data_IF_149798548891
#
_entry.id   IF_149798548891
#
_cell.length_a   1.000
_cell.length_b   1.000
_cell.length_c   1.000
_cell.angle_alpha   90.00
_cell.angle_beta   90.00
_cell.angle_gamma   90.00
#
_symmetry.space_group_name_H-M   'P 1'
#
loop_
_entity.id
_entity.type
_entity.pdbx_description
1 polymer ?
#
# COMPACT_ATOMS: atom_id res chain seq x y z
N UNK A 1 6.03 -0.41 -9.94
CA UNK A 1 7.30 -0.36 -9.63
C UNK A 1 8.21 1.07 -9.47
N UNK A 2 8.85 1.40 -8.50
CA UNK A 2 9.12 2.80 -8.10
C UNK A 2 10.40 3.04 -8.89
N UNK A 3 10.32 3.81 -9.77
CA UNK A 3 11.06 4.68 -10.83
C UNK A 3 12.87 4.59 -10.10
N UNK A 4 12.87 5.14 -9.16
CA UNK A 4 13.89 5.90 -8.14
C UNK A 4 14.47 4.20 -7.37
N UNK A 5 13.60 3.79 -7.30
CA UNK A 5 14.39 2.06 -7.02
C UNK A 5 15.07 1.15 -8.54
N UNK A 6 14.38 1.45 -9.33
CA UNK A 6 14.26 0.86 -10.74
C UNK A 6 16.17 1.65 -11.14
N UNK A 7 16.06 3.23 -11.14
CA UNK A 7 17.60 3.62 -11.69
C UNK A 7 18.75 3.39 -10.29
N UNK A 8 18.30 3.34 -8.81
CA UNK A 8 19.55 3.26 -7.98
C UNK A 8 20.02 1.72 -8.24
N UNK A 9 19.35 0.68 -8.99
CA UNK A 9 19.57 -0.30 -8.94
C UNK A 9 19.91 -0.61 -10.52
N UNK A 10 19.36 -0.16 -11.05
CA UNK A 10 20.31 -0.14 -12.19
C UNK A 10 21.67 0.61 -12.33
N UNK A 11 22.04 1.97 -11.36
CA UNK A 11 22.86 2.85 -11.22
C UNK A 11 24.06 1.64 -10.79
N UNK A 12 23.63 0.85 -9.40
CA UNK A 12 24.89 0.05 -8.75
C UNK A 12 25.07 -1.00 -9.59
N UNK A 13 24.38 -1.66 -10.25
CA UNK A 13 24.76 -2.36 -11.26
C UNK A 13 25.87 -2.30 -11.93
N UNK A 14 25.71 -1.08 -12.37
CA UNK A 14 26.78 -0.01 -13.63
C UNK A 14 27.83 0.05 -13.05
N UNK A 15 28.08 0.67 -11.85
CA UNK A 15 29.10 1.08 -10.63
C UNK A 15 30.02 -0.32 -10.21
N UNK A 16 29.42 -1.90 -11.02
CA UNK A 16 29.81 -2.31 -10.05
C UNK A 16 30.62 -2.80 -11.31
N UNK A 17 30.02 -3.27 -12.30
CA UNK A 17 30.61 -3.42 -13.82
C UNK A 17 31.62 -2.46 -14.20
N UNK A 18 31.80 -1.38 -13.93
CA UNK A 18 32.90 -0.46 -14.00
C UNK A 18 33.79 -0.80 -13.17
N UNK A 19 33.76 -1.10 -11.57
CA UNK A 19 35.18 -1.26 -10.59
C UNK A 19 36.36 -1.73 -10.89
N UNK A 20 36.17 -2.28 -12.18
CA UNK A 20 37.58 -3.51 -13.13
C UNK A 20 38.41 -2.51 -14.00
N UNK A 21 37.38 -1.34 -14.75
CA UNK A 21 37.73 -0.12 -15.66
C UNK A 21 38.15 0.85 -15.19
N UNK A 22 37.20 1.37 -14.68
CA UNK A 22 37.42 2.82 -14.58
C UNK A 22 37.03 2.57 -12.92
N UNK A 23 37.63 2.45 -11.82
CA UNK A 23 37.45 2.39 -10.45
C UNK A 23 37.07 4.24 -9.81
N UNK A 24 37.36 5.36 -10.60
CA UNK A 24 36.97 6.56 -10.33
C UNK A 24 35.64 6.61 -10.23
N UNK A 25 35.03 6.15 -11.40
CA UNK A 25 34.04 6.79 -12.26
C UNK A 25 32.77 5.51 -11.66
N UNK A 26 33.47 4.62 -11.13
CA UNK A 26 32.64 3.23 -10.38
C UNK A 26 32.41 4.27 -9.07
N UNK A 27 33.22 4.75 -8.84
CA UNK A 27 32.66 5.39 -7.41
C UNK A 27 31.84 6.44 -7.21
N UNK A 28 32.32 6.85 -8.32
CA UNK A 28 31.45 8.95 -8.55
C UNK A 28 29.56 7.82 -8.36
N UNK A 29 29.59 7.18 -9.28
CA UNK A 29 28.06 6.33 -9.52
C UNK A 29 27.77 5.83 -8.19
N UNK A 30 28.68 5.00 -7.76
CA UNK A 30 28.23 4.54 -6.29
C UNK A 30 27.66 5.58 -5.03
N UNK A 31 28.47 6.39 -4.62
CA UNK A 31 28.23 7.62 -4.10
C UNK A 31 27.08 8.64 -4.43
N UNK A 32 26.52 8.06 -5.54
CA UNK A 32 25.06 9.12 -5.76
C UNK A 32 23.81 8.36 -5.21
N UNK A 33 23.86 6.89 -4.80
CA UNK A 33 23.03 6.33 -4.14
C UNK A 33 23.37 6.27 -2.68
N UNK A 34 24.63 6.14 -2.79
CA UNK A 34 24.96 5.74 -1.42
C UNK A 34 26.31 5.81 -0.83
N UNK A 35 26.40 6.86 -0.20
CA UNK A 35 27.24 8.38 0.67
C UNK A 35 27.80 8.00 1.74
N UNK A 36 29.12 7.70 1.81
CA UNK A 36 29.68 8.36 2.87
C UNK A 36 28.96 9.17 3.75
N UNK A 37 29.18 10.44 2.84
CA UNK A 37 28.48 11.50 4.17
C UNK A 37 27.21 11.26 4.55
N UNK A 38 25.88 10.04 3.83
CA UNK A 38 24.96 9.61 3.87
C UNK A 38 23.75 10.98 3.66
N UNK A 39 24.33 11.39 2.13
CA UNK A 39 23.55 11.95 1.44
C UNK A 39 23.25 11.39 0.34
N UNK A 40 23.24 10.00 -0.12
CA UNK A 40 23.12 9.40 -1.17
C UNK A 40 21.64 9.17 -1.43
N UNK A 41 21.09 8.83 -2.68
CA UNK A 41 19.52 9.12 -2.37
C UNK A 41 19.07 8.21 -1.58
N UNK A 42 19.91 6.54 -1.78
CA UNK A 42 19.26 5.99 -0.72
C UNK A 42 19.62 5.92 0.93
N UNK A 43 20.32 6.59 1.09
CA UNK A 43 20.26 7.31 3.03
C UNK A 43 19.30 7.92 2.58
N UNK A 44 19.39 8.98 1.60
CA UNK A 44 17.93 10.16 1.97
C UNK A 44 16.58 9.28 2.78
N UNK A 45 16.44 8.03 1.57
CA UNK A 45 15.37 7.46 1.49
C UNK A 45 15.12 6.38 3.32
N UNK A 46 16.41 6.03 3.36
CA UNK A 46 16.47 5.13 4.98
C UNK A 46 15.98 6.15 5.52
N UNK A 47 17.07 7.63 5.79
CA UNK A 47 16.34 8.43 7.44
C UNK A 47 15.04 9.17 7.15
N UNK A 48 14.31 8.84 5.42
CA UNK A 48 13.05 8.71 5.53
C UNK A 48 12.78 10.51 4.73
N UNK A 49 13.85 11.35 4.68
CA UNK A 49 14.16 12.63 4.29
C UNK A 49 13.68 12.54 2.51
N UNK A 50 13.44 11.12 2.21
CA UNK A 50 12.75 10.90 0.64
C UNK A 50 12.27 9.77 1.10
N UNK A 51 11.19 10.34 0.14
CA UNK A 51 9.53 8.95 0.09
C UNK A 51 9.59 9.13 -1.18
N UNK A 52 9.17 7.55 -1.72
CA UNK A 52 9.16 7.07 -3.14
C UNK A 52 7.74 7.52 -3.00
N UNK A 53 7.20 7.68 -4.71
CA UNK A 53 6.27 8.12 -4.95
C UNK A 53 5.15 7.79 -4.60
N UNK A 54 4.64 6.33 -4.53
CA UNK A 54 3.72 5.90 -3.36
C UNK A 54 3.44 5.91 -2.36
N UNK A 55 4.35 6.28 -1.51
CA UNK A 55 4.63 6.39 -0.19
C UNK A 55 3.93 8.00 0.24
N UNK A 56 4.44 8.88 -0.95
CA UNK A 56 4.34 10.44 -0.77
C UNK A 56 2.44 10.55 -1.23
N UNK A 57 2.31 9.78 -2.07
CA UNK A 57 0.65 9.59 -2.83
C UNK A 57 0.26 9.38 -1.84
N UNK A 58 0.42 8.37 -0.86
CA UNK A 58 -0.41 7.29 0.01
C UNK A 58 -0.43 8.22 1.46
N UNK A 59 0.66 9.61 1.96
CA UNK A 59 0.69 9.94 3.10
C UNK A 59 -0.75 10.67 3.72
N UNK A 60 -1.52 10.22 3.21
CA UNK A 60 -2.67 10.66 3.75
C UNK A 60 -3.57 9.41 4.32
N UNK A 61 -3.07 7.93 4.47
CA UNK A 61 -3.57 7.06 4.86
C UNK A 61 -4.60 6.40 4.24
N UNK A 62 -5.00 6.75 3.01
CA UNK A 62 -6.41 6.52 2.44
C UNK A 62 -6.17 4.81 2.39
N UNK A 63 -4.82 4.10 2.40
CA UNK A 63 -4.78 2.92 1.66
C UNK A 63 -4.83 2.45 0.31
N UNK A 64 -3.68 1.93 -0.06
CA UNK A 64 -3.05 1.16 -1.53
C UNK A 64 -4.14 0.58 -1.74
N UNK A 65 -4.51 1.17 -3.09
CA UNK A 65 -5.77 0.17 -3.64
C UNK A 65 -4.83 -0.82 -5.35
N UNK A 66 -5.12 -2.50 -4.80
CA UNK A 66 -4.01 -3.17 -6.01
C UNK A 66 -5.42 -3.97 -6.16
N UNK A 67 -5.70 -4.30 -7.65
CA UNK A 67 -6.50 -5.63 -8.17
C UNK A 67 -5.37 -6.90 -7.78
N UNK A 68 -5.59 -8.18 -7.72
CA UNK A 68 -5.18 -9.20 -6.87
C UNK A 68 -5.48 -10.28 -7.72
N UNK A 69 -7.06 -10.52 -8.33
CA UNK A 69 -7.49 -11.32 -9.15
C UNK A 69 -8.68 -10.74 -9.82
N UNK A 70 -9.38 -10.10 -11.22
CA UNK A 70 -10.15 -10.04 -11.56
C UNK A 70 -10.46 -10.70 -12.80
N UNK A 71 -11.67 -11.40 -13.05
CA UNK A 71 -12.23 -12.13 -14.25
C UNK A 71 -11.88 -10.72 -15.54
N UNK A 72 -11.99 -11.63 -16.42
CA UNK A 72 -11.67 -11.03 -17.99
C UNK A 72 -12.97 -10.02 -18.06
N UNK A 73 -13.62 -10.28 -17.88
CA UNK A 73 -14.65 -10.05 -17.83
C UNK A 73 -15.45 -8.79 -17.02
N UNK A 74 -14.40 -8.58 -16.28
CA UNK A 74 -15.02 -7.57 -14.76
C UNK A 74 -14.62 -5.99 -15.71
N UNK A 75 -15.34 -5.70 -15.28
CA UNK A 75 -15.54 -4.14 -15.82
C UNK A 75 -15.89 -3.02 -14.55
N UNK A 76 -15.74 -3.29 -13.50
CA UNK A 76 -16.46 -2.85 -11.86
C UNK A 76 -15.28 -2.81 -11.95
N UNK A 77 -14.91 -2.04 -10.40
CA UNK A 77 -13.80 -1.90 -9.59
C UNK A 77 -14.07 -1.21 -8.28
N UNK A 78 -13.02 -0.63 -7.92
CA UNK A 78 -12.96 0.57 -6.45
C UNK A 78 -12.57 1.65 -6.86
N UNK A 79 -13.40 2.47 -6.67
CA UNK A 79 -13.08 3.88 -7.29
C UNK A 79 -12.04 4.38 -6.85
N UNK A 80 -12.33 4.33 -5.18
CA UNK A 80 -11.30 5.01 -4.56
C UNK A 80 -11.75 4.37 -2.63
N UNK A 81 -10.85 5.38 -2.17
CA UNK A 81 -10.71 4.46 -0.31
C UNK A 81 -10.27 6.14 -0.06
N UNK A 82 -11.34 5.99 1.02
CA UNK A 82 -11.32 7.27 2.16
C UNK A 82 -11.28 6.85 3.69
N UNK A 83 -10.57 8.08 4.71
CA UNK A 83 -10.45 7.60 6.05
C UNK A 83 -10.97 8.37 6.06
N UNK A 84 -11.72 8.51 7.52
CA UNK A 84 -11.95 8.98 8.72
C UNK A 84 -11.36 9.58 9.98
N UNK A 85 -10.27 8.57 10.42
CA UNK A 85 -9.81 8.47 11.75
C UNK A 85 -8.20 8.05 11.16
N UNK A 86 -7.57 7.88 11.65
CA UNK A 86 -6.40 7.28 11.67
C UNK A 86 -6.64 5.76 12.05
N UNK A 87 -5.79 4.64 10.97
CA UNK A 87 -5.78 3.66 11.01
C UNK A 87 -5.50 2.68 12.28
N UNK A 88 -6.42 1.98 13.10
CA UNK A 88 -6.18 1.75 14.38
C UNK A 88 -5.21 0.44 14.44
N UNK A 89 -4.60 0.27 12.86
CA UNK A 89 -3.01 -0.56 12.89
C UNK A 89 -2.37 0.28 12.15
N UNK A 90 -1.40 -0.79 12.65
CA UNK A 90 -0.02 -0.28 11.73
C UNK A 90 0.39 -0.47 10.73
N UNK A 91 0.18 -1.46 10.37
CA UNK A 91 0.21 -2.28 9.18
C UNK A 91 -0.83 -3.50 8.87
N UNK A 92 -1.78 -3.71 7.55
CA UNK A 92 -2.54 -4.68 7.38
C UNK A 92 -2.68 -4.73 5.51
N UNK A 93 -3.02 -5.96 5.21
CA UNK A 93 -3.51 -6.19 3.82
C UNK A 93 -4.53 -6.33 3.56
N UNK A 94 -5.89 -5.54 3.54
CA UNK A 94 -7.14 -5.95 3.50
C UNK A 94 -7.68 -6.53 2.20
N UNK A 95 -7.98 -7.88 2.13
CA UNK A 95 -9.01 -7.68 0.69
C UNK A 95 -10.41 -7.55 0.71
N UNK A 96 -10.85 -7.24 -0.10
CA UNK A 96 -11.98 -7.45 -0.84
C UNK A 96 -12.59 -8.51 -1.75
N UNK A 97 -12.93 -8.89 -1.79
CA UNK A 97 -13.65 -9.91 -2.46
C UNK A 97 -15.09 -10.22 -2.73
N UNK A 98 -15.15 -9.84 -4.11
CA UNK A 98 -16.84 -10.29 -4.64
C UNK A 98 -17.40 -11.43 -4.45
N UNK A 99 -18.46 -11.91 -3.38
CA UNK A 99 -19.06 -13.07 -3.18
C UNK A 99 -20.30 -13.23 -3.85
N UNK A 100 -20.88 -12.38 -4.44
CA UNK A 100 -22.04 -12.48 -6.02
C UNK A 100 -21.66 -11.39 -6.66
N UNK A 101 -21.40 -12.20 -7.97
CA UNK A 101 -21.13 -11.21 -9.07
C UNK A 101 -22.37 -10.26 -9.43
N UNK A 102 -22.65 -9.99 -10.82
CA UNK A 102 -23.29 -9.13 -11.66
C UNK A 102 -23.13 -7.67 -11.84
N UNK A 103 -24.28 -7.09 -12.73
CA UNK A 103 -23.73 -5.95 -12.94
C UNK A 103 -24.68 -5.27 -11.85
N UNK A 104 -23.98 -3.87 -11.13
CA UNK A 104 -23.97 -2.60 -10.46
C UNK A 104 -24.11 -0.95 -11.18
N UNK A 105 -25.52 -0.35 -10.93
CA UNK A 105 -25.81 0.68 -11.54
C UNK A 105 -25.97 1.56 -10.70
N UNK A 106 -25.32 2.87 -10.09
CA UNK A 106 -25.51 3.38 -9.05
C UNK A 106 -27.19 4.29 -9.15
N UNK A 107 -27.74 4.37 -7.98
CA UNK A 107 -29.12 4.70 -7.90
C UNK A 107 -30.09 2.92 -8.02
N UNK A 108 -30.10 1.99 -8.19
CA UNK A 108 -30.40 1.00 -8.23
C UNK A 108 -30.57 0.10 -7.05
N UNK A 109 -31.75 0.74 -6.20
CA UNK A 109 -31.92 -0.33 -4.85
C UNK A 109 -32.15 -2.25 -5.20
N UNK A 110 -31.37 -2.45 -4.56
CA UNK A 110 -31.23 -4.19 -4.16
C UNK A 110 -30.30 -4.50 -5.22
N UNK A 111 -29.50 -4.27 -5.50
CA UNK A 111 -27.97 -5.06 -6.25
C UNK A 111 -27.78 -6.33 -6.24
N UNK A 112 -27.73 -7.09 -6.96
CA UNK A 112 -27.14 -8.48 -6.57
C UNK A 112 -25.48 -8.48 -6.48
N UNK A 113 -24.84 -7.52 -6.72
CA UNK A 113 -23.46 -7.77 -6.58
C UNK A 113 -23.31 -7.38 -4.49
N UNK A 114 -22.57 -8.56 -4.06
CA UNK A 114 -22.11 -8.71 -2.81
C UNK A 114 -20.53 -8.68 -2.60
N UNK A 115 -20.30 -8.28 -1.33
CA UNK A 115 -18.42 -8.24 -1.49
C UNK A 115 -18.61 -8.50 0.32
N UNK A 116 -17.78 -9.24 0.48
CA UNK A 116 -16.91 -9.79 1.84
C UNK A 116 -15.70 -9.05 1.86
N UNK A 117 -15.13 -8.47 3.25
CA UNK A 117 -13.84 -7.79 3.57
C UNK A 117 -13.28 -8.91 4.62
N UNK A 118 -11.54 -9.20 4.43
CA UNK A 118 -10.90 -10.07 5.55
C UNK A 118 -9.68 -8.92 5.76
N UNK A 119 -9.36 -9.14 6.53
CA UNK A 119 -8.15 -8.46 7.49
C UNK A 119 -7.14 -9.68 7.66
N UNK A 120 -5.82 -9.62 7.46
CA UNK A 120 -4.90 -10.59 8.34
C UNK A 120 -4.71 -9.73 9.50
N UNK A 121 -4.72 -10.66 10.33
CA UNK A 121 -4.40 -10.64 11.97
C UNK A 121 -2.79 -10.54 11.90
N UNK A 122 -2.21 -9.56 13.24
CA UNK A 122 -0.73 -9.16 13.11
C UNK A 122 0.04 -10.34 12.98
N UNK A 123 -0.51 -11.31 13.26
CA UNK A 123 0.45 -12.16 12.88
C UNK A 123 0.52 -13.00 12.03
N UNK A 124 0.14 -12.59 10.69
CA UNK A 124 -0.15 -12.68 9.49
C UNK A 124 -0.83 -14.57 8.94
N UNK A 125 -1.40 -14.88 9.69
CA UNK A 125 -1.09 -16.28 9.73
C UNK A 125 -2.96 -16.32 9.87
N UNK A 126 -3.94 -15.37 10.16
CA UNK A 126 -5.45 -16.00 10.19
C UNK A 126 -6.09 -14.55 9.39
N UNK A 127 -6.96 -15.13 7.91
CA UNK A 127 -7.70 -13.97 7.66
C UNK A 127 -9.27 -14.14 8.41
N UNK A 128 -9.84 -13.14 8.63
CA UNK A 128 -10.79 -13.06 9.23
C UNK A 128 -11.84 -11.75 8.73
N UNK A 129 -12.85 -13.12 8.37
CA UNK A 129 -14.00 -11.92 7.74
C UNK A 129 -14.76 -11.19 8.84
N UNK A 130 -14.38 -10.18 8.19
CA UNK A 130 -14.52 -8.88 9.05
C UNK A 130 -16.24 -8.22 8.75
N UNK A 131 -16.38 -8.20 7.04
CA UNK A 131 -17.91 -7.62 6.59
C UNK A 131 -18.02 -9.02 5.75
N UNK A 132 -19.57 -9.37 5.80
CA UNK A 132 -19.86 -11.11 5.11
C UNK A 132 -21.18 -10.54 4.17
N UNK A 133 -20.83 -10.53 3.01
CA UNK A 133 -22.03 -10.24 1.39
C UNK A 133 -22.62 -9.24 1.63
N UNK A 134 -21.64 -8.15 2.15
CA UNK A 134 -22.86 -6.80 2.03
C UNK A 134 -22.74 -6.25 0.58
N UNK A 135 -24.20 -5.87 0.43
CA UNK A 135 -24.70 -5.44 -1.36
C UNK A 135 -23.79 -3.84 -0.98
N UNK A 136 -23.12 -3.79 -2.71
CA UNK A 136 -22.57 -2.74 -3.25
C UNK A 136 -23.33 -1.41 -3.47
N UNK A 137 -23.14 -0.19 -3.11
CA UNK A 137 -24.77 0.76 -2.95
C UNK A 137 -24.00 1.81 -3.71
N UNK A 138 -23.06 2.03 -4.58
CA UNK A 138 -22.08 3.20 -4.81
C UNK A 138 -22.02 4.61 -4.04
N UNK A 139 -22.00 4.17 -2.90
CA UNK A 139 -21.37 5.45 -1.55
C UNK A 139 -20.26 4.88 -1.00
N UNK A 140 -19.34 5.46 -0.15
CA UNK A 140 -18.89 4.93 0.47
C UNK A 140 -19.40 4.12 2.05
N UNK A 141 -18.90 2.80 1.62
CA UNK A 141 -18.99 1.71 2.53
C UNK A 141 -17.82 1.49 3.29
N UNK A 142 -18.29 1.22 5.00
CA UNK A 142 -17.09 1.36 5.33
C UNK A 142 -16.50 -0.35 5.59
N UNK A 143 -15.20 -0.21 5.66
CA UNK A 143 -14.23 -1.20 5.47
C UNK A 143 -13.66 -1.76 6.92
N UNK A 144 -12.20 -1.43 7.09
CA UNK A 144 -11.95 -1.69 8.62
C UNK A 144 -11.24 -0.97 8.92
N UNK A 145 -10.96 -0.83 10.06
CA UNK A 145 -9.66 0.08 10.79
C UNK A 145 -10.24 1.56 10.69
N UNK A 146 -11.61 1.84 10.26
CA UNK A 146 -11.99 3.31 10.11
C UNK A 146 -11.68 3.68 8.32
N UNK A 147 -11.49 2.60 7.47
CA UNK A 147 -11.92 3.04 6.47
C UNK A 147 -13.25 2.62 5.30
N UNK A 148 -12.98 3.28 4.46
CA UNK A 148 -14.03 3.31 3.71
C UNK A 148 -13.72 3.42 2.25
N UNK A 149 -14.45 2.25 1.11
CA UNK A 149 -14.56 1.93 -0.34
C UNK A 149 -15.55 2.21 -0.76
N UNK A 150 -15.73 3.21 -2.01
CA UNK A 150 -16.31 3.17 -3.04
C UNK A 150 -16.11 2.72 -4.25
N UNK A 151 -17.40 1.58 -4.76
CA UNK A 151 -17.38 0.81 -5.48
C UNK A 151 -18.05 1.90 -6.85
N UNK A 152 -16.90 1.69 -8.39
CA UNK A 152 -17.71 2.23 -9.27
C UNK A 152 -19.31 0.85 -10.13
N UNK A 153 -19.24 1.67 -11.45
CA UNK A 153 -20.49 0.88 -11.79
C UNK A 153 -19.73 0.42 -12.95
N UNK A 154 -20.42 -0.98 -13.17
CA UNK A 154 -19.72 -1.92 -14.05
C UNK A 154 -20.14 -3.67 -13.85
N UNK A 155 -19.56 -4.58 -14.07
CA UNK A 155 -19.73 -5.72 -14.27
C UNK A 155 -18.90 -6.61 -13.01
N UNK A 156 -19.35 -7.18 -12.13
CA UNK A 156 -18.47 -7.95 -11.18
C UNK A 156 -18.82 -9.52 -11.47
N UNK A 157 -17.79 -10.18 -11.18
CA UNK A 157 -17.63 -11.33 -11.04
C UNK A 157 -17.27 -11.99 -10.10
N UNK A 158 -18.31 -13.46 -9.63
CA UNK A 158 -17.54 -13.78 -8.20
C UNK A 158 -16.21 -14.30 -7.97
N UNK A 159 -15.47 -13.90 -6.99
CA UNK A 159 -14.28 -13.95 -6.78
C UNK A 159 -12.98 -13.06 -7.29
N UNK A 160 -13.31 -11.89 -7.90
CA UNK A 160 -12.87 -10.85 -8.28
C UNK A 160 -12.29 -10.09 -6.63
N UNK A 161 -11.02 -9.61 -6.88
CA UNK A 161 -10.68 -9.33 -5.58
C UNK A 161 -9.72 -8.52 -5.64
N UNK A 162 -9.24 -7.58 -4.80
CA UNK A 162 -8.33 -6.00 -4.39
C UNK A 162 -8.08 -6.28 -2.75
N UNK A 163 -6.52 -5.81 -3.40
CA UNK A 163 -5.81 -5.79 -2.05
C UNK A 163 -5.83 -4.30 -1.54
N UNK A 164 -6.04 -3.81 -0.44
CA UNK A 164 -6.30 -2.15 0.24
C UNK A 164 -4.62 -2.11 1.25
N UNK A 165 -3.57 -1.78 1.02
CA UNK A 165 -2.41 -1.87 1.64
C UNK A 165 -2.80 -0.49 2.97
N UNK A 166 -2.87 -0.67 4.24
CA UNK A 166 -2.95 -0.34 5.06
C UNK A 166 -2.06 0.18 5.88
N UNK A 167 -1.56 1.42 6.35
CA UNK A 167 -0.18 1.53 6.70
C UNK A 167 -0.73 2.91 7.82
N UNK A 168 -1.21 2.76 8.59
CA UNK A 168 -1.35 3.44 9.74
C UNK A 168 -0.16 4.21 9.91
N UNK A 169 -0.09 5.51 10.72
CA UNK A 169 0.71 6.58 11.22
C UNK A 169 1.45 5.62 12.00
N UNK A 170 2.40 5.56 12.05
CA UNK A 170 3.38 4.51 13.19
C UNK A 170 3.16 6.01 13.74
N UNK A 171 2.03 5.15 15.58
CA UNK A 171 1.86 5.79 16.40
C UNK A 171 3.80 6.27 16.70
N UNK A 172 3.99 7.53 16.39
CA UNK A 172 5.07 7.93 17.36
C UNK A 172 5.44 6.92 18.40
N UNK A 173 5.71 5.85 17.93
CA UNK A 173 5.91 4.63 19.23
C UNK A 173 6.96 5.13 19.55
N UNK A 174 6.79 5.86 20.70
CA UNK A 174 7.45 6.74 21.13
C UNK A 174 8.93 7.20 20.89
N UNK A 175 9.84 7.95 19.76
CA UNK A 175 10.57 8.17 20.12
C UNK A 175 11.11 7.51 21.06
N UNK A 176 11.81 6.36 20.73
CA UNK A 176 12.58 5.52 22.22
C UNK A 176 13.83 6.78 22.99
N UNK A 177 13.18 7.22 23.92
CA UNK A 177 13.37 8.07 25.04
C UNK A 177 14.63 7.10 25.25
N UNK A 178 15.52 7.65 24.87
CA UNK A 178 17.11 7.27 25.20
C UNK A 178 16.80 7.58 26.51
N UNK A 179 16.30 6.54 27.21
CA UNK A 179 16.30 7.33 28.73
C UNK A 179 17.85 7.20 29.19
N UNK A 180 18.71 7.77 29.11
CA UNK A 180 20.03 7.78 29.83
C UNK A 180 20.08 7.36 30.83
N UNK A 181 20.21 6.25 30.82
CA UNK A 181 20.97 5.26 32.02
C UNK A 181 21.93 5.92 32.72
N UNK A 182 21.86 7.30 33.06
CA UNK A 182 22.57 7.84 34.13
C UNK A 182 23.55 7.00 34.94
N UNK A 183 24.61 6.35 34.56
CA UNK A 183 24.93 5.34 35.49
C UNK A 183 26.12 6.37 36.46
N UNK A 184 25.36 5.95 37.55
CA UNK A 184 26.35 6.61 39.04
C UNK A 184 27.38 5.86 39.41
#
# INVERSE_FOLDING_TARGET
>A
YDFVLINANAGLACADLMRSVDPERSKDIEERYISPDGDGMLDLLKRGDYALWHEATYAKNEGMLRPISLNANTTGGILDTKITALPSVDYDDVRVKITAGGTFTSGTANTSVKYSVFVKNDTGLAINEVIQSEEINGDYQGLAYGMYIRFSEGVYTTDDQWGIIVVGQPEEHGSVKSEQVSRR
#
